data_IF_289460316522
#
_entry.id   IF_289460316522
#
_cell.length_a   1.000
_cell.length_b   1.000
_cell.length_c   1.000
_cell.angle_alpha   90.00
_cell.angle_beta   90.00
_cell.angle_gamma   90.00
#
_symmetry.space_group_name_H-M   'P 1'
#
loop_
_entity.id
_entity.type
_entity.pdbx_description
1 polymer ?
#
# COMPACT_ATOMS: atom_id res chain seq x y z
N UNK A 1 11.15 -2.71 -8.87
CA UNK A 1 10.63 -1.62 -8.82
C UNK A 1 9.84 -1.28 -9.74
N UNK A 2 8.81 -0.97 -10.15
CA UNK A 2 7.87 0.30 -10.75
C UNK A 2 7.75 1.55 -10.18
N UNK A 3 7.77 2.84 -10.80
CA UNK A 3 7.76 3.89 -10.61
C UNK A 3 6.81 4.81 -11.49
N UNK A 4 5.53 5.41 -11.36
CA UNK A 4 4.57 6.09 -11.87
C UNK A 4 5.01 7.68 -10.96
N UNK A 5 4.26 8.68 -11.95
CA UNK A 5 3.77 10.04 -11.44
C UNK A 5 2.69 9.61 -10.99
N UNK A 6 2.04 10.20 -10.21
CA UNK A 6 0.98 10.63 -9.12
C UNK A 6 0.88 11.75 -8.78
N UNK A 7 -0.35 12.54 -8.78
CA UNK A 7 -0.50 13.35 -8.33
C UNK A 7 -1.41 13.38 -6.96
N UNK A 8 -1.94 14.65 -6.54
CA UNK A 8 -3.07 14.49 -5.40
C UNK A 8 -3.92 14.55 -5.87
N UNK A 9 -4.98 13.25 -5.06
CA UNK A 9 -6.77 13.17 -5.86
C UNK A 9 -6.22 11.88 -6.86
N UNK A 10 -5.23 11.27 -7.43
CA UNK A 10 -5.34 10.26 -8.00
C UNK A 10 -4.90 8.54 -7.65
N UNK A 11 -5.60 7.77 -7.81
CA UNK A 11 -5.62 6.70 -7.17
C UNK A 11 -4.70 5.81 -8.26
N UNK A 12 -3.85 4.70 -7.59
CA UNK A 12 -3.65 3.62 -8.12
C UNK A 12 -3.86 2.37 -7.95
N UNK A 13 -4.67 1.76 -8.80
CA UNK A 13 -4.98 0.36 -8.85
C UNK A 13 -3.68 -0.74 -8.69
N UNK A 14 -4.14 -2.08 -8.24
CA UNK A 14 -3.05 -3.03 -7.64
C UNK A 14 -3.95 -4.08 -8.00
N UNK A 15 -3.83 -4.77 -9.09
CA UNK A 15 -4.78 -6.08 -8.79
C UNK A 15 -5.84 -5.47 -9.00
N UNK A 16 -6.96 -6.02 -9.08
CA UNK A 16 -8.52 -6.07 -8.94
C UNK A 16 -9.18 -5.38 -7.74
N UNK A 17 -8.29 -5.28 -6.43
CA UNK A 17 -9.15 -4.50 -5.20
C UNK A 17 -8.43 -4.10 -4.84
N UNK A 18 -6.80 -3.59 -5.02
CA UNK A 18 -6.35 -2.90 -4.12
C UNK A 18 -5.90 -1.46 -4.71
N UNK A 19 -6.97 -0.52 -3.63
CA UNK A 19 -6.65 1.19 -3.98
C UNK A 19 -5.84 1.89 -3.22
N UNK A 20 -4.61 2.64 -4.12
CA UNK A 20 -4.06 3.16 -3.32
C UNK A 20 -4.17 4.77 -3.59
N UNK A 21 -5.59 5.69 -3.02
CA UNK A 21 -5.41 6.96 -3.27
C UNK A 21 -4.52 7.67 -2.53
N UNK A 22 -3.57 9.00 -3.69
CA UNK A 22 -2.65 9.43 -3.12
C UNK A 22 -3.57 10.70 -2.15
N UNK A 23 -3.64 11.02 -1.29
CA UNK A 23 -3.95 11.73 0.01
C UNK A 23 -3.31 13.22 0.13
N UNK A 24 -2.57 13.54 0.46
CA UNK A 24 -1.35 14.31 0.49
C UNK A 24 -0.17 14.02 0.05
N UNK A 25 0.54 14.84 -0.23
CA UNK A 25 2.02 15.15 0.16
C UNK A 25 3.20 16.13 0.32
N UNK A 26 2.26 17.16 1.11
CA UNK A 26 2.96 17.95 1.71
C UNK A 26 3.47 17.95 2.91
N UNK A 27 4.83 17.83 3.12
CA UNK A 27 5.91 17.53 4.73
C UNK A 27 6.12 16.12 4.42
N UNK A 28 4.96 15.39 4.86
CA UNK A 28 4.36 14.01 5.20
C UNK A 28 3.75 13.50 4.15
N UNK A 29 4.30 12.45 3.68
CA UNK A 29 3.00 11.90 2.11
C UNK A 29 2.28 10.96 2.89
N UNK A 30 0.85 10.79 2.68
CA UNK A 30 -0.15 10.86 3.12
C UNK A 30 -0.66 10.06 2.03
N UNK A 31 -0.79 8.16 2.39
CA UNK A 31 -1.10 7.24 1.19
C UNK A 31 -2.59 6.57 2.01
N UNK A 32 -3.54 6.60 1.42
CA UNK A 32 -4.44 5.61 1.76
C UNK A 32 -4.32 4.56 0.88
N UNK A 33 -4.89 3.54 1.86
CA UNK A 33 -4.96 2.09 0.82
C UNK A 33 -6.04 1.41 1.70
N UNK A 34 -7.03 0.85 0.10
CA UNK A 34 -8.39 0.05 0.43
C UNK A 34 -7.62 -1.20 -0.61
N UNK A 35 -7.87 -2.23 0.86
CA UNK A 35 -7.31 -3.42 0.42
C UNK A 35 -8.56 -4.19 1.10
N UNK A 36 -9.21 -5.61 0.24
CA UNK A 36 -9.79 -6.51 1.10
C UNK A 36 -9.23 -7.35 2.03
N UNK A 37 -10.16 -7.37 3.06
CA UNK A 37 -9.79 -8.45 4.71
C UNK A 37 -8.93 -9.66 4.20
N UNK A 38 -8.38 -10.20 3.11
CA UNK A 38 -7.62 -11.21 2.92
C UNK A 38 -5.91 -10.81 3.01
N UNK A 39 -5.84 -9.08 2.51
CA UNK A 39 -4.84 -9.30 2.38
C UNK A 39 -4.35 -8.34 3.65
N UNK A 40 -2.95 -8.84 4.12
CA UNK A 40 -2.07 -7.60 5.04
C UNK A 40 -1.61 -6.72 4.28
N UNK A 41 -1.92 -5.21 5.45
CA UNK A 41 -1.25 -4.24 5.04
C UNK A 41 -0.50 -3.82 6.38
N UNK A 42 0.73 -4.25 6.12
CA UNK A 42 1.91 -2.99 7.23
C UNK A 42 2.70 -2.35 6.33
N UNK A 43 3.27 -1.46 7.67
CA UNK A 43 4.48 -0.48 7.12
C UNK A 43 5.50 -1.19 7.11
N UNK A 44 6.32 -0.85 6.14
CA UNK A 44 7.82 -1.50 6.41
C UNK A 44 8.49 -1.94 7.12
N UNK A 45 8.49 -1.21 8.64
CA UNK A 45 8.95 -0.83 9.72
C UNK A 45 8.75 -2.38 10.89
N UNK A 46 7.36 -2.61 10.17
CA UNK A 46 6.88 -3.42 10.98
C UNK A 46 6.51 -5.05 10.60
N UNK A 47 7.06 -4.89 9.67
CA UNK A 47 7.66 -6.33 8.44
C UNK A 47 8.10 -7.39 9.91
N UNK A 48 9.01 -7.02 10.59
CA UNK A 48 9.33 -8.44 11.60
C UNK A 48 8.72 -8.85 12.30
N UNK A 49 8.43 -10.39 11.61
CA UNK A 49 8.50 -11.57 12.41
C UNK A 49 6.85 -12.28 12.12
N UNK A 50 6.41 -12.36 11.04
CA UNK A 50 5.14 -12.80 10.43
C UNK A 50 5.49 -13.44 9.10
N UNK A 51 6.71 -13.62 8.65
CA UNK A 51 7.33 -14.32 6.98
C UNK A 51 7.72 -15.75 7.55
N UNK A 52 7.69 -16.16 8.34
CA UNK A 52 7.92 -17.53 8.61
C UNK A 52 6.74 -19.13 8.66
N UNK A 53 5.81 -18.42 8.43
CA UNK A 53 4.21 -19.15 8.64
C UNK A 53 3.34 -19.50 7.57
N UNK A 54 3.77 -19.25 6.42
CA UNK A 54 3.09 -19.34 4.74
C UNK A 54 4.04 -20.69 3.87
N UNK A 55 5.01 -20.70 4.48
CA UNK A 55 5.70 -21.97 3.60
C UNK A 55 5.41 -23.01 3.99
N UNK A 56 4.44 -23.28 4.22
CA UNK A 56 4.11 -25.10 4.17
C UNK A 56 3.14 -25.85 3.13
#
# INVERSE_FOLDING_TARGET
MFVLPRRIGETLRIVDAILVPIVDVKDNQVLGIDAPANVTVLREELVQTDHESLDS
#
